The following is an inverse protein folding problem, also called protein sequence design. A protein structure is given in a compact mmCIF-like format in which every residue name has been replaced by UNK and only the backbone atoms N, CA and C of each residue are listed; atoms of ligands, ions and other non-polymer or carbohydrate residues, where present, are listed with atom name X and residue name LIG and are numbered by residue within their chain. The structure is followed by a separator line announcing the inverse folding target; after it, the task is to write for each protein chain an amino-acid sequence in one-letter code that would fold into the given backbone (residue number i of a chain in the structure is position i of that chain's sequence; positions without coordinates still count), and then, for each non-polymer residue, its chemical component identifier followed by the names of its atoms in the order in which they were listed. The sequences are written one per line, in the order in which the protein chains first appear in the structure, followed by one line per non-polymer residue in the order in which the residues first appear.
data_IF_014047751257
#
_entry.id   IF_014047751257
#
_cell.length_a   1.000
_cell.length_b   1.000
_cell.length_c   1.000
_cell.angle_alpha   90.00
_cell.angle_beta   90.00
_cell.angle_gamma   90.00
#
_symmetry.space_group_name_H-M   'P 1'
#
loop_
_entity.id
_entity.type
_entity.pdbx_description
1 polymer ?
#
# COMPACT_ATOMS: atom_id res chain seq x y z
N UNK A 1 -2.49 -14.60 -25.22
CA UNK A 1 -2.59 -15.32 -24.53
C UNK A 1 -1.39 -14.96 -23.05
N UNK A 2 -1.00 -14.14 -22.27
CA UNK A 2 0.11 -14.36 -21.38
C UNK A 2 -0.07 -15.07 -20.59
N UNK A 3 0.57 -16.01 -20.14
CA UNK A 3 0.81 -17.13 -18.83
C UNK A 3 0.87 -16.15 -17.91
N UNK A 4 -0.09 -16.97 -16.59
CA UNK A 4 0.85 -16.17 -15.47
C UNK A 4 1.83 -16.38 -15.08
N UNK A 5 2.52 -15.90 -14.18
CA UNK A 5 4.17 -16.00 -13.84
C UNK A 5 4.41 -17.43 -12.92
N UNK A 6 3.57 -18.42 -12.16
CA UNK A 6 3.58 -19.34 -12.06
C UNK A 6 3.76 -20.49 -13.03
N UNK A 7 2.53 -20.12 -13.84
CA UNK A 7 3.12 -21.04 -14.89
C UNK A 7 3.91 -21.60 -15.83
N UNK A 8 4.47 -19.82 -16.27
CA UNK A 8 5.83 -19.80 -16.88
C UNK A 8 7.26 -20.37 -16.45
N UNK A 9 7.44 -19.71 -15.27
CA UNK A 9 8.43 -20.94 -14.02
C UNK A 9 8.08 -22.03 -14.48
N UNK A 10 6.80 -22.44 -14.21
CA UNK A 10 6.96 -24.17 -14.39
C UNK A 10 7.37 -24.60 -16.39
N UNK A 11 7.23 -23.92 -16.99
CA UNK A 11 7.53 -23.78 -18.36
C UNK A 11 8.60 -23.79 -19.19
N UNK A 12 9.53 -23.13 -18.34
CA UNK A 12 10.92 -22.34 -18.56
C UNK A 12 11.91 -22.74 -17.57
N UNK A 13 11.82 -23.61 -16.49
CA UNK A 13 12.46 -23.72 -15.13
C UNK A 13 14.14 -24.29 -16.04
N UNK A 14 14.03 -24.61 -17.41
CA UNK A 14 15.47 -24.68 -17.61
C UNK A 14 16.01 -24.13 -18.39
N UNK A 15 15.57 -22.80 -18.97
CA UNK A 15 16.16 -21.91 -19.52
C UNK A 15 16.41 -20.75 -18.96
N UNK A 16 17.31 -20.44 -18.65
CA UNK A 16 17.94 -18.72 -17.60
C UNK A 16 17.86 -17.80 -18.56
N UNK A 17 17.97 -17.66 -19.93
CA UNK A 17 17.69 -16.80 -20.33
C UNK A 17 16.40 -16.24 -20.65
N UNK A 18 15.45 -16.96 -20.57
CA UNK A 18 14.12 -17.03 -20.41
C UNK A 18 13.44 -16.59 -19.64
N UNK A 19 14.10 -17.22 -18.17
CA UNK A 19 13.72 -16.77 -16.59
C UNK A 19 14.12 -15.36 -16.63
N UNK A 20 14.93 -14.55 -17.04
CA UNK A 20 15.81 -13.24 -17.29
C UNK A 20 14.92 -12.16 -17.97
N UNK A 21 14.30 -12.97 -19.06
CA UNK A 21 13.05 -11.96 -19.46
C UNK A 21 11.38 -12.41 -18.88
N UNK A 22 11.52 -13.42 -18.28
CA UNK A 22 10.50 -13.42 -17.51
C UNK A 22 9.98 -12.25 -16.01
N UNK A 23 11.14 -12.87 -15.46
CA UNK A 23 11.68 -11.62 -14.56
C UNK A 23 11.62 -9.91 -15.05
N UNK A 24 11.94 -10.03 -16.58
CA UNK A 24 11.67 -8.51 -16.57
C UNK A 24 10.47 -8.25 -17.24
N UNK A 25 9.72 -8.75 -17.16
CA UNK A 25 8.09 -8.77 -17.54
C UNK A 25 7.13 -8.31 -16.61
N UNK A 26 8.25 -8.57 -15.29
CA UNK A 26 7.33 -7.96 -13.13
C UNK A 26 7.49 -6.86 -13.66
N UNK A 27 6.69 -5.89 -13.27
CA UNK A 27 6.59 -4.53 -12.92
C UNK A 27 7.37 -4.74 -11.79
N UNK A 28 8.01 -3.55 -11.24
CA UNK A 28 9.16 -3.30 -10.67
C UNK A 28 8.32 -2.68 -9.29
N UNK A 29 7.17 -2.28 -9.40
CA UNK A 29 6.36 -2.60 -8.04
C UNK A 29 5.73 -4.04 -7.32
N UNK A 30 5.79 -5.02 -8.00
CA UNK A 30 6.05 -6.23 -7.27
C UNK A 30 6.44 -7.06 -6.87
N UNK A 31 8.07 -6.48 -6.65
CA UNK A 31 9.49 -6.31 -6.39
C UNK A 31 10.00 -5.44 -5.19
N UNK A 32 8.75 -4.86 -4.69
CA UNK A 32 9.64 -3.95 -3.45
C UNK A 32 9.04 -4.03 -2.34
N UNK A 33 10.17 -3.48 -1.20
CA UNK A 33 9.38 -4.12 -0.05
C UNK A 33 8.56 -2.94 0.28
N UNK A 34 7.49 -3.82 1.49
CA UNK A 34 6.25 -2.80 1.94
C UNK A 34 6.65 -1.23 1.90
N UNK A 35 7.53 -0.80 2.98
CA UNK A 35 8.08 0.28 3.19
C UNK A 35 8.27 1.05 2.11
N UNK A 36 8.93 0.34 1.15
CA UNK A 36 9.13 1.10 -0.36
C UNK A 36 7.79 1.28 -1.14
N UNK A 37 6.68 0.37 -1.13
CA UNK A 37 5.43 0.87 -1.53
C UNK A 37 4.72 1.75 -1.03
N UNK A 38 4.46 2.11 0.20
CA UNK A 38 4.17 2.81 1.09
C UNK A 38 4.29 4.09 0.51
N UNK A 39 5.88 4.39 0.77
CA UNK A 39 6.27 5.78 0.33
C UNK A 39 6.82 6.28 -0.97
N UNK A 40 6.23 5.63 -2.00
CA UNK A 40 6.07 5.46 -3.34
C UNK A 40 8.00 5.64 -3.70
N UNK A 41 8.75 5.40 -2.54
CA UNK A 41 10.14 5.71 -2.80
C UNK A 41 11.14 4.44 -4.11
N UNK A 42 9.94 3.49 -4.70
CA UNK A 42 10.42 2.63 -6.15
C UNK A 42 10.20 3.61 -6.68
N UNK A 43 9.46 5.18 -7.04
CA UNK A 43 8.85 5.87 -8.29
C UNK A 43 10.13 6.58 -7.98
N UNK A 44 10.78 7.06 -7.30
CA UNK A 44 12.18 7.98 -7.14
C UNK A 44 12.81 8.34 -8.48
N UNK A 45 13.70 6.72 -8.58
CA UNK A 45 14.63 6.81 -9.46
C UNK A 45 14.45 7.21 -11.08
N UNK A 46 12.74 7.21 -11.12
CA UNK A 46 12.44 7.85 -12.82
C UNK A 46 12.26 8.83 -12.89
N UNK A 47 11.59 9.56 -11.91
CA UNK A 47 11.32 11.01 -11.64
C UNK A 47 12.74 11.56 -11.63
N UNK A 48 13.62 11.02 -11.28
CA UNK A 48 14.72 11.84 -11.22
C UNK A 48 15.59 11.63 -12.27
N UNK A 49 15.60 10.48 -13.21
CA UNK A 49 16.03 10.39 -14.78
C UNK A 49 14.99 11.17 -15.71
N UNK A 50 13.78 11.46 -15.47
CA UNK A 50 12.52 12.51 -16.06
C UNK A 50 13.33 13.51 -15.89
N UNK A 51 13.66 14.28 -14.50
CA UNK A 51 13.49 15.34 -14.48
C UNK A 51 15.46 15.77 -15.18
N UNK A 52 16.13 15.00 -15.49
CA UNK A 52 17.66 15.04 -15.68
C UNK A 52 16.83 14.21 -17.80
N UNK A 53 16.02 14.81 -18.24
CA UNK A 53 15.51 14.79 -19.70
C UNK A 53 16.24 13.31 -20.29
N UNK A 54 16.38 12.17 -19.60
CA UNK A 54 16.82 11.33 -20.02
C UNK A 54 15.56 10.24 -20.45
N UNK A 55 14.65 10.28 -20.47
CA UNK A 55 13.18 9.82 -20.64
C UNK A 55 13.64 9.15 -22.40
N UNK A 56 14.17 9.83 -23.21
CA UNK A 56 14.10 9.23 -24.20
C UNK A 56 15.05 8.10 -24.35
N UNK A 57 15.83 7.10 -23.49
CA UNK A 57 17.14 6.33 -23.93
C UNK A 57 16.33 4.86 -23.22
N UNK A 58 14.21 5.20 -22.57
CA UNK A 58 13.92 4.12 -21.90
C UNK A 58 13.29 3.49 -23.07
N UNK A 59 13.63 2.34 -22.70
CA UNK A 59 12.48 1.58 -23.63
C UNK A 59 11.22 0.94 -22.43
N UNK A 60 10.79 2.35 -23.36
CA UNK A 60 8.97 2.18 -22.83
C UNK A 60 8.05 1.12 -22.68
N UNK A 61 8.44 -0.25 -23.47
CA UNK A 61 7.77 -1.17 -23.85
C UNK A 61 7.88 -2.21 -22.95
N UNK A 62 9.36 -2.44 -22.29
CA UNK A 62 9.61 -3.23 -21.32
C UNK A 62 9.73 -2.39 -19.81
N UNK A 63 9.49 -1.73 -19.48
CA UNK A 63 9.93 -0.58 -18.46
C UNK A 63 8.33 -0.06 -17.41
N UNK A 64 7.05 0.01 -18.74
CA UNK A 64 6.05 0.66 -18.14
C UNK A 64 4.84 -0.47 -18.13
N UNK A 65 5.77 -1.84 -18.24
CA UNK A 65 4.66 -3.04 -18.12
C UNK A 65 3.59 -2.60 -16.54
N UNK A 66 2.46 -2.87 -16.93
CA UNK A 66 1.89 -2.63 -16.08
C UNK A 66 1.52 -4.30 -14.87
N UNK A 67 1.26 -4.13 -13.75
CA UNK A 67 1.41 -5.38 -12.90
C UNK A 67 0.27 -6.03 -13.17
N UNK A 68 1.20 -7.26 -13.04
CA UNK A 68 -0.65 -8.33 -13.32
C UNK A 68 -1.31 -8.49 -12.79
N UNK A 69 -1.48 -7.83 -11.37
CA UNK A 69 -2.64 -7.86 -10.32
C UNK A 69 -3.37 -6.26 -10.94
N UNK A 70 -2.71 -5.60 -11.31
CA UNK A 70 -4.08 -4.37 -12.27
C UNK A 70 -3.87 -4.44 -13.22
N UNK A 71 -3.86 -5.56 -14.92
CA UNK A 71 -3.88 -5.79 -15.68
C UNK A 71 -5.27 -6.00 -16.15
N UNK A 72 -5.61 -5.21 -17.04
CA UNK A 72 -7.16 -5.57 -17.57
C UNK A 72 -7.91 -6.64 -17.68
N UNK A 73 -7.27 -7.44 -18.53
CA UNK A 73 -7.23 -9.19 -18.82
C UNK A 73 -7.86 -9.78 -17.48
N UNK A 74 -6.62 -9.86 -16.45
CA UNK A 74 -6.97 -10.44 -15.26
C UNK A 74 -8.08 -10.02 -14.35
N UNK A 75 -8.43 -8.55 -14.36
CA UNK A 75 -9.31 -8.07 -13.51
C UNK A 75 -10.67 -8.03 -14.41
N UNK A 76 -10.84 -8.26 -15.80
CA UNK A 76 -11.95 -8.93 -16.36
C UNK A 76 -11.93 -10.44 -16.23
N UNK A 77 -11.56 -11.61 -16.20
CA UNK A 77 -11.88 -12.65 -15.92
C UNK A 77 -12.59 -12.90 -14.52
N UNK A 78 -11.88 -12.17 -13.81
CA UNK A 78 -12.04 -12.18 -12.21
C UNK A 78 -13.10 -11.57 -12.11
N UNK A 79 -13.88 -10.49 -12.63
CA UNK A 79 -15.40 -9.96 -12.52
C UNK A 79 -16.45 -10.60 -13.32
N UNK A 80 -15.96 -11.12 -14.48
CA UNK A 80 -16.65 -12.60 -15.16
C UNK A 80 -17.12 -13.76 -14.60
N UNK A 81 -16.56 -13.94 -13.56
CA UNK A 81 -16.43 -15.26 -12.45
C UNK A 81 -17.16 -14.47 -11.64
N UNK A 82 -17.27 -13.83 -11.19
CA UNK A 82 -18.24 -13.09 -9.81
C UNK A 82 -19.27 -12.93 -10.25
N UNK A 83 -19.45 -12.36 -11.41
CA UNK A 83 -21.12 -11.65 -12.41
C UNK A 83 -21.60 -13.32 -12.61
N UNK A 84 -21.14 -14.34 -12.96
CA UNK A 84 -21.30 -15.64 -12.85
C UNK A 84 -22.15 -16.50 -11.80
N UNK A 85 -21.41 -16.36 -10.54
CA UNK A 85 -21.57 -16.93 -9.56
C UNK A 85 -22.87 -16.00 -8.86
N UNK A 86 -22.88 -14.40 -9.14
CA UNK A 86 -23.83 -13.49 -9.16
C UNK A 86 -25.86 -13.95 -9.64
N UNK A 87 -25.23 -14.12 -11.24
CA UNK A 87 -26.06 -15.06 -11.58
C UNK A 87 -27.44 -16.44 -11.12
N UNK A 88 -26.04 -17.09 -11.04
CA UNK A 88 -26.18 -18.55 -10.36
C UNK A 88 -27.10 -18.16 -8.61
N UNK A 89 -26.28 -17.02 -8.00
CA UNK A 89 -27.17 -17.01 -6.46
C UNK A 89 -28.53 -16.05 -6.85
N UNK A 90 -28.47 -15.33 -7.95
CA UNK A 90 -29.54 -14.54 -7.94
C UNK A 90 -31.05 -15.81 -8.37
N UNK A 91 -30.47 -16.55 -9.26
CA UNK A 91 -31.31 -17.44 -9.74
C UNK A 91 -32.01 -18.69 -8.86
N UNK A 92 -31.20 -18.70 -7.71
CA UNK A 92 -31.87 -19.53 -6.59
C UNK A 92 -32.36 -18.87 -5.54
N UNK A 93 -32.03 -17.84 -5.35
CA UNK A 93 -32.93 -16.36 -4.43
C UNK A 93 -34.01 -15.79 -5.18
N UNK A 94 -34.22 -16.05 -6.27
CA UNK A 94 -35.38 -15.64 -7.25
C UNK A 94 -35.47 -14.53 -7.14
N UNK A 95 -34.18 -13.45 -7.05
CA UNK A 95 -33.89 -12.12 -7.20
C UNK A 95 -33.37 -11.79 -8.65
N UNK A 96 -33.61 -10.02 -8.64
CA UNK A 96 -32.74 -9.94 -10.14
C UNK A 96 -31.50 -9.89 -9.78
N UNK A 97 -30.26 -10.16 -10.50
CA UNK A 97 -29.02 -10.33 -10.91
C UNK A 97 -28.53 -8.67 -10.50
N UNK A 98 -27.38 -8.28 -9.72
CA UNK A 98 -27.22 -6.77 -9.53
C UNK A 98 -25.50 -7.17 -9.86
N UNK A 99 -25.32 -6.33 -10.98
CA UNK A 99 -23.72 -5.80 -11.30
C UNK A 99 -23.19 -5.05 -10.30
N UNK A 100 -23.70 -4.18 -9.08
CA UNK A 100 -23.73 -3.41 -8.54
C UNK A 100 -22.93 -3.94 -7.08
N UNK A 101 -23.82 -5.46 -7.29
CA UNK A 101 -23.28 -6.60 -5.81
C UNK A 101 -22.18 -7.25 -6.16
N UNK A 102 -22.06 -7.70 -7.93
CA UNK A 102 -20.50 -7.97 -8.14
C UNK A 102 -19.54 -7.57 -8.14
N UNK A 103 -19.52 -6.41 -8.46
CA UNK A 103 -18.77 -5.41 -8.24
C UNK A 103 -18.06 -4.71 -6.91
N UNK A 104 -19.06 -5.10 -6.46
CA UNK A 104 -18.81 -4.23 -4.51
C UNK A 104 -17.97 -5.62 -3.66
N UNK A 105 -18.53 -6.75 -4.35
CA UNK A 105 -17.39 -8.05 -3.92
C UNK A 105 -16.29 -8.03 -4.63
N UNK A 106 -16.12 -7.66 -5.87
CA UNK A 106 -14.51 -7.64 -5.95
C UNK A 106 -13.64 -6.27 -5.72
N UNK A 107 -14.04 -5.43 -5.39
CA UNK A 107 -13.87 -4.19 -4.44
C UNK A 107 -13.45 -4.54 -2.90
N UNK A 108 -14.19 -5.37 -2.38
CA UNK A 108 -14.64 -5.37 -1.20
C UNK A 108 -13.29 -5.26 0.04
N UNK A 109 -11.96 -6.00 -0.47
CA UNK A 109 -11.19 -6.58 0.04
C UNK A 109 -10.45 -4.47 0.00
N UNK A 110 -10.20 -4.83 -1.22
CA UNK A 110 -9.39 -3.21 -0.73
C UNK A 110 -9.92 -1.90 -0.50
N UNK A 111 -11.51 -1.66 -0.67
CA UNK A 111 -12.17 -0.74 0.55
C UNK A 111 -12.30 -1.05 1.58
N UNK A 112 -12.18 -2.58 2.13
CA UNK A 112 -12.17 -2.72 3.81
C UNK A 112 -10.21 -2.34 4.18
N UNK A 113 -9.52 -2.53 3.57
CA UNK A 113 -7.89 -2.07 3.57
C UNK A 113 -7.80 -0.89 4.01
N UNK A 114 -8.28 -0.09 2.77
CA UNK A 114 -8.43 1.39 2.92
C UNK A 114 -9.19 1.88 4.03
N UNK A 115 -10.39 1.82 4.05
CA UNK A 115 -11.15 1.84 5.41
C UNK A 115 -10.53 1.89 7.00
N UNK A 116 -9.33 0.46 6.74
CA UNK A 116 -8.48 -0.22 8.29
C UNK A 116 -7.48 0.99 7.89
N UNK A 117 -6.75 1.08 7.33
CA UNK A 117 -5.67 1.88 7.24
C UNK A 117 -5.74 3.66 7.67
N UNK A 118 -7.32 3.94 7.21
CA UNK A 118 -7.55 5.31 7.16
C UNK A 118 -8.14 5.56 8.82
N UNK A 119 -8.92 4.77 8.89
CA UNK A 119 -9.23 4.80 10.60
C UNK A 119 -8.00 5.24 11.52
N UNK A 120 -7.00 3.76 11.14
CA UNK A 120 -5.87 3.83 11.74
C UNK A 120 -5.06 5.49 12.03
N UNK A 121 -4.98 5.80 10.24
CA UNK A 121 -4.35 7.12 10.56
C UNK A 121 -5.23 8.50 10.92
N UNK A 122 -6.77 8.26 11.08
CA UNK A 122 -7.11 9.16 12.00
C UNK A 122 -7.10 9.15 13.56
N UNK A 123 -7.17 7.80 13.83
CA UNK A 123 -6.84 7.53 15.57
C UNK A 123 -5.12 8.20 15.77
N UNK A 124 -4.35 8.21 15.21
CA UNK A 124 -2.57 8.43 15.11
C UNK A 124 -2.79 10.23 15.23
N UNK A 125 -3.40 10.51 14.03
CA UNK A 125 -3.77 12.16 14.07
C UNK A 125 -4.44 12.71 15.25
N UNK A 126 -5.17 12.10 16.03
CA UNK A 126 -5.64 13.11 17.09
C UNK A 126 -4.95 12.32 18.24
N UNK A 127 -4.26 11.23 18.20
CA UNK A 127 -3.59 10.95 19.85
C UNK A 127 -2.42 11.72 19.58
N UNK A 128 -1.41 12.12 18.35
CA UNK A 128 -0.40 13.45 18.61
C UNK A 128 -0.43 14.26 19.04
N UNK A 129 -1.55 15.12 18.88
CA UNK A 129 -1.60 16.46 19.23
C UNK A 129 -3.08 16.30 20.81
N UNK A 130 -3.72 15.31 20.88
CA UNK A 130 -4.38 16.04 22.00
C UNK A 130 -3.62 14.92 23.02
N UNK A 131 -2.48 13.78 23.07
CA UNK A 131 -2.26 12.96 24.36
C UNK A 131 -1.06 13.27 24.49
N UNK A 132 0.12 13.37 23.02
CA UNK A 132 1.25 13.22 23.34
C UNK A 132 1.63 15.03 23.34
N UNK A 133 1.83 15.93 22.64
CA UNK A 133 1.96 17.06 22.61
C UNK A 133 1.48 18.46 23.56
N UNK A 134 0.41 17.88 24.13
CA UNK A 134 -0.59 17.80 25.68
C UNK A 134 0.49 17.85 26.63
N UNK A 135 0.65 16.40 26.73
CA UNK A 135 2.01 15.85 27.59
C UNK A 135 2.73 16.58 27.73
N UNK A 136 3.70 16.53 26.37
CA UNK A 136 5.11 16.95 26.65
C UNK A 136 4.87 18.59 26.83
N UNK A 137 3.54 19.62 26.55
CA UNK A 137 3.38 20.83 26.96
C UNK A 137 3.52 20.58 28.68
N UNK A 138 2.80 19.75 29.44
CA UNK A 138 2.58 19.61 30.90
C UNK A 138 3.62 19.33 31.68
N UNK A 139 4.78 18.04 30.69
CA UNK A 139 6.18 18.31 31.30
C UNK A 139 6.77 19.75 31.23
N UNK A 140 7.10 20.05 30.31
CA UNK A 140 7.68 21.31 30.16
C UNK A 140 7.20 22.83 31.01
N UNK A 141 6.01 22.49 31.62
CA UNK A 141 5.10 23.90 32.50
C UNK A 141 5.19 23.30 34.08
N UNK A 142 5.16 21.90 33.90
CA UNK A 142 5.25 21.28 35.17
C UNK A 142 6.75 19.88 35.18
N UNK A 143 7.27 20.28 34.90
CA UNK A 143 8.41 18.85 35.16
C UNK A 143 8.30 18.09 36.35
N UNK A 144 7.84 16.64 35.50
CA UNK A 144 7.92 15.85 36.29
C UNK A 144 9.38 15.43 37.34
N UNK A 145 9.19 15.33 38.63
CA UNK A 145 10.45 15.63 39.38
C UNK A 145 11.08 14.29 39.84
N UNK A 146 12.17 13.42 39.95
CA UNK A 146 12.47 12.60 40.36
C UNK A 146 12.40 12.79 41.82
N UNK A 147 12.63 11.52 42.91
CA UNK A 147 12.61 11.29 44.18
C UNK A 147 13.75 12.23 45.03
N UNK A 148 14.81 12.49 44.02
CA UNK A 148 15.78 13.73 44.42
C UNK A 148 15.67 15.10 44.43
N UNK A 149 14.15 15.41 43.75
CA UNK A 149 13.84 17.21 43.38
C UNK A 149 14.08 17.48 41.92
N UNK A 150 15.18 16.50 41.17
CA UNK A 150 15.85 16.88 40.32
C UNK A 150 14.85 16.40 38.88
N UNK A 151 14.34 17.46 37.57
CA UNK A 151 13.54 17.06 36.38
C UNK A 151 14.11 15.78 35.89
N UNK A 152 12.76 15.27 35.43
CA UNK A 152 12.85 13.77 34.76
C UNK A 152 13.45 14.24 33.35
N UNK A 153 14.55 14.35 32.52
CA UNK A 153 14.41 14.39 31.17
C UNK A 153 14.60 13.23 30.49
N UNK A 154 14.53 11.87 31.17
CA UNK A 154 14.13 10.76 30.29
C UNK A 154 12.48 10.47 30.17
N UNK A 155 11.71 11.29 30.80
CA UNK A 155 10.16 11.40 30.39
C UNK A 155 9.94 12.20 29.45
N UNK A 156 10.61 13.21 29.20
CA UNK A 156 10.67 14.47 28.46
C UNK A 156 10.98 14.06 27.03
N UNK A 157 11.95 13.18 26.80
CA UNK A 157 12.97 12.61 25.95
C UNK A 157 12.03 11.64 25.36
N UNK A 158 11.59 10.38 25.96
CA UNK A 158 10.33 9.42 25.57
C UNK A 158 9.07 9.81 24.71
N UNK A 159 8.89 11.17 25.32
CA UNK A 159 7.23 12.12 25.35
C UNK A 159 7.64 12.76 23.86
N UNK A 160 8.86 12.84 23.43
CA UNK A 160 9.68 13.68 22.17
C UNK A 160 9.92 12.36 20.64
N UNK A 161 10.24 11.43 22.00
CA UNK A 161 10.44 10.06 20.80
C UNK A 161 9.17 9.77 20.10
N UNK A 162 8.36 9.47 21.13
CA UNK A 162 6.81 9.35 20.77
C UNK A 162 5.96 9.91 19.81
N UNK A 163 6.12 11.39 19.85
CA UNK A 163 5.98 12.13 18.94
C UNK A 163 6.31 11.79 17.61
N UNK A 164 7.41 11.60 17.27
CA UNK A 164 8.07 11.54 16.28
C UNK A 164 7.36 9.78 15.79
N UNK A 165 7.68 8.88 16.64
CA UNK A 165 7.03 8.00 16.05
C UNK A 165 5.29 7.68 15.63
N UNK A 166 4.72 8.78 16.26
CA UNK A 166 3.34 8.34 16.23
C UNK A 166 3.08 9.51 14.69
N UNK A 167 3.41 10.48 14.39
CA UNK A 167 3.55 11.44 13.02
C UNK A 167 4.28 10.44 11.99
N UNK A 168 5.82 10.02 12.15
CA UNK A 168 5.62 9.19 11.05
C UNK A 168 5.05 7.56 10.75
N UNK A 169 4.18 7.04 11.45
CA UNK A 169 3.09 6.08 11.36
C UNK A 169 2.15 6.82 10.61
N UNK A 170 1.43 7.79 11.22
CA UNK A 170 0.27 8.65 10.48
C UNK A 170 0.73 8.73 9.15
N UNK A 171 1.81 9.26 8.98
CA UNK A 171 2.53 9.90 7.46
C UNK A 171 2.66 8.91 6.39
N UNK A 172 3.11 7.63 7.05
CA UNK A 172 3.37 6.20 6.50
C UNK A 172 1.42 5.36 6.15
N UNK A 173 0.71 5.47 6.89
CA UNK A 173 -0.81 5.67 7.11
C UNK A 173 -1.56 5.82 5.92
N UNK A 174 -1.05 7.55 6.00
CA UNK A 174 -1.77 8.30 4.90
C UNK A 174 -1.16 7.95 3.63
N UNK A 175 0.27 7.51 3.22
CA UNK A 175 0.66 6.77 2.54
C UNK A 175 0.00 5.82 1.56
N UNK A 176 -0.37 5.00 2.61
CA UNK A 176 -0.60 3.18 2.39
C UNK A 176 -1.93 4.00 2.08
N UNK A 177 -2.77 4.68 2.25
CA UNK A 177 -4.15 4.72 2.02
C UNK A 177 -4.27 5.40 0.42
N UNK A 178 -3.57 5.97 -0.23
CA UNK A 178 -3.18 6.35 -1.69
C UNK A 178 -2.53 5.15 -2.33
N UNK A 179 -2.04 4.38 -1.56
CA UNK A 179 -0.89 3.21 -2.26
C UNK A 179 -2.20 1.53 -2.37
N UNK A 180 -2.71 1.33 -1.76
CA UNK A 180 -3.74 0.60 -1.43
C UNK A 180 -5.04 0.83 -2.46
N UNK A 181 -5.86 2.23 -2.99
CA UNK A 181 -6.66 3.08 -3.28
C UNK A 181 -6.81 2.51 -4.57
#
# INVERSE_FOLDING_TARGET
MQLPIPQLFKKYGGDRAKLKGVKSACSRVDDVSWLSFISFAWMFPWMWRAFRGQLGQIDTATQWTCSIFDSANVNMTRLEHLWNEEIKNASVLARPPSLFRAVLRFIRFRLTMTCLVFLFCIVFGFIGPTCLVRGLLSFTERPVRNDDGTPMYSYGFYMAISILMVEMLRVLAYGATWAVS
#
